data_IF_566662680696
#
_entry.id   IF_566662680696
#
_cell.length_a   1.000
_cell.length_b   1.000
_cell.length_c   1.000
_cell.angle_alpha   90.00
_cell.angle_beta   90.00
_cell.angle_gamma   90.00
#
_symmetry.space_group_name_H-M   'P 1'
#
loop_
_entity.id
_entity.type
_entity.pdbx_description
1 polymer ?
#
# COMPACT_ATOMS: atom_id res chain seq x y z
N UNK A 1 7.21 43.25 40.25
CA UNK A 1 8.17 42.79 38.77
C UNK A 1 8.33 41.34 39.31
N UNK A 2 8.25 40.40 38.79
CA UNK A 2 8.42 39.06 39.42
C UNK A 2 8.54 38.20 38.09
N UNK A 3 10.02 37.95 37.55
CA UNK A 3 10.54 37.38 36.08
C UNK A 3 10.07 35.75 36.50
N UNK A 4 9.53 35.87 35.60
CA UNK A 4 8.63 34.36 35.09
C UNK A 4 9.54 33.86 33.98
N UNK A 5 10.49 32.74 34.25
CA UNK A 5 11.44 32.09 33.90
C UNK A 5 10.29 31.02 32.73
N UNK A 6 10.81 31.21 31.24
CA UNK A 6 10.18 30.18 30.20
C UNK A 6 10.84 28.85 30.81
N UNK A 7 10.03 27.74 31.06
CA UNK A 7 9.95 26.17 31.57
C UNK A 7 10.72 25.49 29.70
N UNK A 8 11.59 24.96 29.73
CA UNK A 8 11.66 24.40 28.76
C UNK A 8 11.10 23.41 28.49
N UNK A 9 10.35 23.29 27.91
CA UNK A 9 9.87 21.80 27.04
C UNK A 9 11.17 20.96 26.90
N UNK A 10 10.85 19.56 27.93
CA UNK A 10 11.60 18.74 27.76
C UNK A 10 10.83 17.68 26.82
N UNK A 11 11.56 18.29 25.44
CA UNK A 11 11.05 17.07 24.47
C UNK A 11 11.53 15.59 25.20
N UNK A 12 10.42 14.81 25.26
CA UNK A 12 10.18 13.46 25.65
C UNK A 12 11.08 12.79 24.27
N UNK A 13 11.87 12.24 24.13
CA UNK A 13 12.69 11.33 22.88
C UNK A 13 11.95 10.09 23.55
N UNK A 14 10.39 10.27 23.25
CA UNK A 14 10.33 8.78 22.90
C UNK A 14 10.79 7.94 21.53
N UNK A 15 11.77 7.25 21.80
CA UNK A 15 12.57 6.53 21.07
C UNK A 15 11.55 5.58 20.30
N UNK A 16 11.59 5.63 18.90
CA UNK A 16 11.35 4.55 18.18
C UNK A 16 12.05 3.23 18.92
N UNK A 17 10.90 2.01 19.05
CA UNK A 17 11.23 0.87 19.45
C UNK A 17 12.55 0.13 18.54
N UNK A 18 13.52 0.56 19.25
CA UNK A 18 15.33 0.04 18.67
C UNK A 18 14.61 -1.57 18.09
N UNK A 19 15.09 -1.89 16.64
CA UNK A 19 14.75 -2.78 16.20
C UNK A 19 14.99 -3.87 16.84
N UNK A 20 14.38 -4.82 17.54
CA UNK A 20 14.84 -6.06 18.40
C UNK A 20 15.44 -6.59 17.48
N UNK A 21 16.54 -7.11 17.40
CA UNK A 21 17.38 -8.20 16.75
C UNK A 21 16.49 -9.54 16.50
N UNK A 22 16.49 -10.00 15.63
CA UNK A 22 15.80 -11.07 15.62
C UNK A 22 14.62 -11.50 14.28
N UNK A 23 13.97 -12.61 14.66
CA UNK A 23 13.04 -12.80 13.49
C UNK A 23 12.09 -12.45 13.91
N UNK A 24 11.34 -11.63 12.77
CA UNK A 24 9.87 -11.07 12.94
C UNK A 24 9.12 -10.99 11.64
N UNK A 25 7.81 -10.90 12.10
CA UNK A 25 6.69 -11.21 10.62
C UNK A 25 5.47 -9.99 10.71
N UNK A 26 5.30 -9.48 9.69
CA UNK A 26 4.12 -8.58 9.19
C UNK A 26 3.11 -9.29 8.50
N UNK A 27 1.69 -8.84 9.01
CA UNK A 27 0.61 -9.45 8.05
C UNK A 27 0.10 -8.19 7.49
N UNK A 28 -0.23 -8.20 6.15
CA UNK A 28 -1.14 -6.76 5.76
C UNK A 28 -3.02 -7.48 5.41
N UNK A 29 -3.41 -7.16 5.65
CA UNK A 29 -4.60 -7.21 5.32
C UNK A 29 -5.33 -6.68 4.42
N UNK A 30 -5.13 -6.40 3.01
CA UNK A 30 -5.48 -5.99 1.99
C UNK A 30 -6.54 -6.12 0.81
N UNK A 31 -7.28 -4.93 0.77
CA UNK A 31 -8.03 -4.87 -0.44
C UNK A 31 -8.43 -6.10 -1.47
N UNK A 32 -7.18 -6.03 -1.97
CA UNK A 32 -7.07 -7.63 -3.17
C UNK A 32 -6.90 -9.17 -2.54
N UNK A 33 -5.83 -8.89 -1.34
CA UNK A 33 -5.11 -9.81 -0.81
C UNK A 33 -4.90 -9.89 0.69
N UNK A 34 -4.61 -10.87 1.11
CA UNK A 34 -3.64 -10.71 2.60
C UNK A 34 -1.95 -11.33 2.44
N UNK A 35 -1.40 -10.62 2.85
CA UNK A 35 0.15 -10.77 2.40
C UNK A 35 0.64 -11.30 3.89
N UNK A 36 2.19 -11.80 3.90
CA UNK A 36 2.56 -12.49 4.94
C UNK A 36 3.63 -11.90 4.44
N UNK A 37 5.07 -11.52 5.11
CA UNK A 37 6.21 -11.26 5.10
C UNK A 37 7.11 -11.87 6.72
N UNK A 38 8.09 -13.05 6.49
CA UNK A 38 8.92 -13.26 7.54
C UNK A 38 9.97 -12.45 7.45
N UNK A 39 10.72 -11.84 8.10
CA UNK A 39 11.97 -11.59 8.07
C UNK A 39 12.65 -11.87 9.50
N UNK A 40 14.50 -11.54 8.95
CA UNK A 40 15.23 -11.46 10.08
C UNK A 40 15.75 -9.64 10.06
N UNK A 41 15.56 -8.99 10.70
CA UNK A 41 16.63 -7.57 11.60
C UNK A 41 18.06 -8.01 12.20
N UNK A 42 19.11 -8.32 11.25
CA UNK A 42 20.66 -8.17 12.11
C UNK A 42 20.48 -7.17 13.33
N UNK A 43 21.35 -6.62 14.00
CA UNK A 43 21.53 -6.08 14.96
C UNK A 43 22.41 -4.40 14.46
N UNK A 44 22.34 -4.61 13.03
CA UNK A 44 22.63 -2.80 12.96
C UNK A 44 21.22 -1.82 12.23
N UNK A 45 20.25 -3.30 12.28
CA UNK A 45 18.91 -2.64 11.17
C UNK A 45 19.10 -3.30 9.98
N UNK A 46 19.96 -4.36 9.44
CA UNK A 46 19.56 -4.82 7.94
C UNK A 46 18.58 -5.52 8.21
N UNK A 47 17.90 -5.43 7.11
CA UNK A 47 16.70 -6.24 7.06
C UNK A 47 16.85 -7.30 5.41
N UNK A 48 16.18 -8.83 6.16
CA UNK A 48 16.82 -9.85 5.43
C UNK A 48 15.36 -10.84 4.76
N UNK A 49 14.38 -10.87 3.89
CA UNK A 49 13.41 -11.68 3.39
C UNK A 49 13.71 -12.72 3.92
N UNK A 50 12.78 -13.80 4.57
CA UNK A 50 13.05 -15.09 4.42
C UNK A 50 12.03 -16.29 3.41
N UNK A 51 10.76 -15.12 4.17
CA UNK A 51 9.71 -15.87 3.28
C UNK A 51 9.12 -14.64 2.76
N UNK A 52 7.86 -15.30 1.81
CA UNK A 52 6.80 -14.34 1.51
C UNK A 52 5.37 -15.33 1.60
N UNK A 53 4.35 -15.05 1.67
CA UNK A 53 2.90 -15.75 1.17
C UNK A 53 1.94 -14.33 0.89
N UNK A 54 1.29 -15.13 -0.10
CA UNK A 54 0.22 -13.65 -0.49
C UNK A 54 -1.11 -14.78 -1.00
N UNK A 55 -2.39 -14.49 -0.42
CA UNK A 55 -3.91 -15.25 -0.53
C UNK A 55 -4.61 -14.01 -1.08
N UNK A 56 -5.46 -14.22 -1.72
CA UNK A 56 -6.16 -13.27 -2.68
C UNK A 56 -7.66 -13.42 -1.90
N UNK A 57 -7.98 -12.10 -1.85
CA UNK A 57 -8.99 -11.86 -0.87
C UNK A 57 -10.19 -11.27 -1.21
N UNK A 58 -11.71 -11.41 -0.80
CA UNK A 58 -12.70 -10.48 -1.42
C UNK A 58 -13.00 -9.46 -0.56
N UNK A 59 -12.46 -8.69 0.09
CA UNK A 59 -12.66 -8.06 1.46
C UNK A 59 -12.86 -6.39 0.76
N UNK A 60 -12.01 -6.23 -0.56
CA UNK A 60 -12.51 -5.29 -1.17
C UNK A 60 -13.72 -5.36 -1.43
N UNK A 61 -13.52 -6.23 -2.98
CA UNK A 61 -15.41 -6.42 -3.25
C UNK A 61 -16.76 -6.14 -1.94
N UNK A 62 -16.48 -6.42 -1.06
CA UNK A 62 -17.46 -6.78 0.16
C UNK A 62 -17.52 -5.06 0.28
N UNK A 63 -16.57 -4.44 0.84
CA UNK A 63 -16.68 -3.48 1.41
C UNK A 63 -16.92 -2.24 0.40
N UNK A 64 -16.65 -2.19 -0.70
CA UNK A 64 -16.71 -1.04 -1.90
C UNK A 64 -18.47 -1.40 -2.70
N UNK A 65 -18.57 -2.55 -2.59
CA UNK A 65 -19.88 -2.86 -2.98
C UNK A 65 -20.96 -2.70 -2.26
N UNK A 66 -21.10 -3.33 -0.40
CA UNK A 66 -22.16 -3.21 0.45
C UNK A 66 -21.92 -2.35 1.40
N UNK A 67 -20.48 -1.61 1.58
CA UNK A 67 -20.15 -0.54 3.06
C UNK A 67 -19.41 -1.88 4.39
N UNK A 68 -19.78 -3.41 4.04
CA UNK A 68 -19.40 -4.01 5.25
C UNK A 68 -18.78 -5.13 4.38
N UNK A 69 -18.19 -6.07 5.46
CA UNK A 69 -17.24 -7.23 5.29
C UNK A 69 -18.33 -8.37 5.19
N UNK A 70 -18.53 -9.28 4.47
CA UNK A 70 -19.59 -10.40 4.24
C UNK A 70 -19.37 -11.21 5.39
N UNK A 71 -20.13 -12.11 5.93
CA UNK A 71 -19.76 -13.47 6.74
C UNK A 71 -18.78 -14.41 5.64
N UNK A 72 -18.82 -14.43 4.21
CA UNK A 72 -17.86 -15.65 3.69
C UNK A 72 -16.62 -15.18 3.67
N UNK A 73 -16.67 -13.19 3.53
CA UNK A 73 -15.21 -12.90 3.53
C UNK A 73 -14.44 -12.57 5.08
N UNK A 74 -14.97 -12.69 6.15
CA UNK A 74 -14.30 -13.66 7.69
C UNK A 74 -14.03 -14.37 7.57
N UNK A 75 -15.07 -15.50 6.70
CA UNK A 75 -14.67 -16.81 7.02
C UNK A 75 -13.69 -17.38 5.88
N UNK A 76 -13.45 -16.53 5.14
CA UNK A 76 -11.93 -16.79 4.20
C UNK A 76 -10.77 -16.22 4.86
N UNK A 77 -10.78 -15.07 5.03
CA UNK A 77 -10.24 -14.48 5.95
C UNK A 77 -9.31 -15.01 7.33
N UNK A 78 -10.78 -15.54 8.12
CA UNK A 78 -9.84 -16.82 9.02
C UNK A 78 -8.85 -17.78 8.55
N UNK A 79 -9.61 -18.32 7.80
CA UNK A 79 -8.91 -19.76 6.86
C UNK A 79 -7.62 -19.16 6.58
N UNK A 80 -7.65 -18.07 6.25
CA UNK A 80 -6.25 -17.37 5.40
C UNK A 80 -5.08 -17.69 6.45
N UNK A 81 -5.50 -16.88 7.52
CA UNK A 81 -4.62 -16.24 8.82
C UNK A 81 -4.42 -17.37 9.35
N UNK A 82 -5.30 -18.55 9.77
CA UNK A 82 -4.95 -19.78 10.38
C UNK A 82 -3.81 -20.50 9.50
N UNK A 83 -3.76 -20.64 8.46
CA UNK A 83 -2.54 -20.90 7.20
C UNK A 83 -1.60 -20.39 7.95
N UNK A 84 -1.42 -18.75 7.89
CA UNK A 84 -0.55 -18.27 8.21
C UNK A 84 0.20 -18.41 9.43
N UNK A 85 -0.60 -18.58 10.42
CA UNK A 85 -0.63 -18.86 11.88
C UNK A 85 0.55 -20.37 11.90
N UNK A 86 0.02 -21.55 10.90
CA UNK A 86 0.84 -23.01 10.85
C UNK A 86 1.92 -22.56 10.29
N UNK A 87 2.42 -21.37 9.23
CA UNK A 87 3.57 -21.01 8.69
C UNK A 87 4.74 -20.67 9.27
N UNK A 88 4.16 -19.36 10.48
CA UNK A 88 4.63 -18.82 11.80
C UNK A 88 5.08 -19.09 12.66
N UNK A 89 4.47 -20.53 13.05
CA UNK A 89 4.72 -21.52 14.19
C UNK A 89 5.95 -22.46 14.07
N UNK A 90 6.37 -22.80 12.35
CA UNK A 90 7.19 -23.21 11.76
C UNK A 90 8.49 -22.24 12.15
N UNK A 91 8.22 -21.21 12.13
CA UNK A 91 9.44 -20.34 12.30
C UNK A 91 9.13 -19.79 14.13
N UNK A 92 8.91 -20.67 14.94
CA UNK A 92 9.05 -20.42 15.95
C UNK A 92 8.36 -19.23 16.88
N UNK A 93 7.92 -18.25 15.90
CA UNK A 93 7.48 -17.02 16.47
C UNK A 93 6.74 -16.49 17.15
N UNK A 94 6.64 -15.76 18.12
CA UNK A 94 6.20 -15.29 19.13
C UNK A 94 4.33 -14.42 18.76
N UNK A 95 3.29 -14.00 19.69
CA UNK A 95 2.32 -13.54 19.27
C UNK A 95 3.15 -11.70 18.76
N UNK A 96 4.07 -11.47 19.89
CA UNK A 96 4.82 -9.77 20.35
C UNK A 96 5.83 -10.00 18.80
N UNK A 97 6.24 -11.05 18.11
CA UNK A 97 6.78 -11.25 17.14
C UNK A 97 6.63 -10.56 15.76
N UNK A 98 5.33 -10.60 16.04
CA UNK A 98 3.83 -10.76 14.56
C UNK A 98 3.54 -9.21 14.64
N UNK A 99 3.33 -8.83 13.45
CA UNK A 99 2.47 -7.22 13.40
C UNK A 99 1.31 -7.95 12.23
N UNK A 100 0.13 -6.97 12.60
CA UNK A 100 -0.60 -7.38 11.69
C UNK A 100 -1.65 -5.81 11.42
N UNK A 101 -1.94 -5.96 10.58
CA UNK A 101 -1.76 -4.02 9.96
C UNK A 101 -3.66 -4.73 9.15
N UNK A 102 -4.49 -3.89 8.74
CA UNK A 102 -5.56 -3.74 8.25
C UNK A 102 -5.85 -2.37 7.32
N UNK A 103 -5.44 -2.34 5.73
CA UNK A 103 -5.61 -1.34 4.74
C UNK A 103 -7.18 -0.53 4.48
N UNK A 104 -6.97 -0.06 3.61
CA UNK A 104 -8.57 0.74 3.26
C UNK A 104 -9.70 0.28 3.17
N UNK A 105 -9.76 -1.33 3.15
CA UNK A 105 -10.83 -2.23 3.17
C UNK A 105 -11.57 -2.65 4.19
N UNK A 106 -10.44 -2.71 5.55
CA UNK A 106 -10.80 -2.70 7.21
C UNK A 106 -11.38 -1.28 7.40
N UNK A 107 -10.74 -0.14 6.93
CA UNK A 107 -10.90 1.01 7.36
C UNK A 107 -12.15 2.06 6.95
N UNK A 108 -12.80 1.60 6.23
CA UNK A 108 -13.91 1.54 5.18
C UNK A 108 -14.87 0.76 6.13
N UNK A 109 -14.91 -0.32 6.01
CA UNK A 109 -15.63 -1.34 6.38
C UNK A 109 -16.37 -0.50 7.54
N UNK A 110 -17.94 -0.45 7.77
CA UNK A 110 -18.79 -0.45 8.50
C UNK A 110 -18.94 -1.54 10.12
N UNK A 111 -18.88 -2.71 10.04
CA UNK A 111 -18.17 -3.63 10.67
C UNK A 111 -16.91 -4.07 11.23
N UNK A 112 -16.45 -3.41 11.00
CA UNK A 112 -14.46 -3.41 10.79
C UNK A 112 -14.47 -3.88 12.67
N UNK A 113 -14.95 -3.75 13.60
CA UNK A 113 -14.68 -3.90 14.88
C UNK A 113 -15.05 -5.56 15.01
N UNK A 114 -15.94 -5.62 14.59
CA UNK A 114 -16.83 -7.07 15.39
C UNK A 114 -15.90 -7.85 13.75
N UNK A 115 -15.56 -7.52 12.78
CA UNK A 115 -14.73 -8.22 12.25
C UNK A 115 -13.34 -8.34 12.69
N UNK A 116 -12.62 -7.62 13.60
CA UNK A 116 -11.55 -7.09 14.29
C UNK A 116 -11.14 -8.15 15.03
N UNK A 117 -12.64 -8.33 16.13
CA UNK A 117 -12.72 -9.11 17.42
C UNK A 117 -12.73 -10.59 16.77
N UNK A 118 -13.57 -10.85 16.11
CA UNK A 118 -14.27 -12.43 15.24
C UNK A 118 -12.38 -12.67 14.77
N UNK A 119 -11.65 -12.34 13.99
CA UNK A 119 -9.81 -12.40 13.96
C UNK A 119 -9.55 -12.70 15.09
N UNK A 120 -9.37 -12.08 16.13
CA UNK A 120 -8.62 -12.09 17.61
C UNK A 120 -9.01 -13.54 18.10
N UNK A 121 -11.19 -13.36 18.08
CA UNK A 121 -10.75 -14.52 18.93
C UNK A 121 -10.71 -16.24 18.14
N UNK A 122 -10.81 -15.60 16.30
CA UNK A 122 -10.52 -17.16 15.68
C UNK A 122 -9.44 -17.85 15.25
N UNK A 123 -8.63 -16.69 15.36
CA UNK A 123 -7.24 -16.82 14.51
C UNK A 123 -6.18 -16.39 15.15
N UNK A 124 -6.03 -15.56 16.77
CA UNK A 124 -5.31 -15.38 17.92
C UNK A 124 -4.42 -14.01 17.19
N UNK A 125 -5.15 -13.41 16.13
CA UNK A 125 -4.02 -12.13 15.65
C UNK A 125 -4.87 -10.97 15.98
N UNK A 126 -3.96 -9.83 16.45
CA UNK A 126 -4.05 -8.57 17.03
C UNK A 126 -4.15 -8.03 15.40
N UNK A 127 -5.62 -7.35 15.05
CA UNK A 127 -5.06 -6.36 13.64
C UNK A 127 -5.28 -4.84 14.12
N UNK A 128 -3.92 -4.10 13.51
CA UNK A 128 -4.48 -2.85 13.68
C UNK A 128 -4.50 -2.32 12.50
N UNK A 129 -5.53 -0.96 12.67
CA UNK A 129 -5.82 -0.72 11.50
C UNK A 129 -4.78 0.39 11.35
N UNK A 130 -4.34 0.62 9.91
CA UNK A 130 -3.28 1.79 9.77
C UNK A 130 -3.97 3.02 8.90
N UNK A 131 -4.06 4.00 9.12
CA UNK A 131 -4.42 5.31 8.61
C UNK A 131 -3.64 5.29 7.36
N UNK A 132 -3.95 6.57 6.49
CA UNK A 132 -3.75 6.52 5.07
C UNK A 132 -2.14 7.30 5.46
N UNK A 133 -2.32 8.35 5.89
CA UNK A 133 -1.02 9.47 6.59
C UNK A 133 0.16 7.93 7.03
N UNK A 134 -0.18 7.22 7.48
CA UNK A 134 0.74 5.68 8.05
C UNK A 134 1.25 5.40 7.03
N UNK A 135 0.47 4.89 6.25
CA UNK A 135 0.26 4.36 5.02
C UNK A 135 1.14 3.94 4.47
N UNK A 136 0.68 5.67 3.43
CA UNK A 136 1.91 6.47 2.59
C UNK A 136 2.86 6.56 3.43
N UNK A 137 3.33 7.04 4.73
CA UNK A 137 4.63 6.71 5.39
C UNK A 137 5.37 5.58 4.87
N UNK A 138 4.65 4.66 5.21
CA UNK A 138 5.37 3.44 5.38
C UNK A 138 5.72 2.60 3.82
N UNK A 139 4.90 3.38 2.99
CA UNK A 139 5.32 2.64 1.31
C UNK A 139 6.40 3.95 1.35
N UNK A 140 6.43 4.88 1.67
CA UNK A 140 7.84 5.90 1.68
C UNK A 140 9.18 4.83 1.80
N UNK A 141 8.97 4.48 3.24
CA UNK A 141 10.11 3.85 3.93
C UNK A 141 10.62 3.03 3.04
N UNK A 142 9.87 1.86 2.56
CA UNK A 142 9.72 0.66 1.66
C UNK A 142 10.37 1.18 0.20
N UNK A 143 10.01 2.25 -0.36
CA UNK A 143 10.99 2.99 -1.37
C UNK A 143 12.28 3.50 -0.97
N UNK A 144 12.16 4.28 -0.20
CA UNK A 144 13.82 4.27 -0.13
C UNK A 144 14.89 3.16 0.70
N UNK A 145 14.31 2.34 0.91
CA UNK A 145 14.89 1.02 1.49
C UNK A 145 15.24 -0.25 -0.02
N UNK A 146 14.07 -0.46 -1.13
CA UNK A 146 13.88 -0.83 -1.79
C UNK A 146 15.13 -0.27 -2.85
N UNK A 147 15.16 1.43 -2.70
CA UNK A 147 15.85 1.78 -3.94
C UNK A 147 17.55 2.52 -3.05
N UNK A 148 17.88 1.67 -1.73
CA UNK A 148 18.78 2.32 -1.31
C UNK A 148 20.09 2.18 -2.11
N UNK A 149 21.12 1.65 -2.70
CA UNK A 149 21.81 1.23 -3.69
C UNK A 149 21.72 2.36 -4.69
N UNK A 150 20.08 2.92 -4.95
CA UNK A 150 19.95 3.96 -6.24
C UNK A 150 19.82 4.80 -5.72
N UNK A 151 19.77 5.41 -4.22
CA UNK A 151 19.47 6.98 -3.89
C UNK A 151 19.45 8.16 -4.84
N UNK A 152 20.31 8.14 -5.78
CA UNK A 152 20.66 8.96 -6.71
C UNK A 152 18.99 9.35 -7.46
N UNK A 153 18.51 8.38 -7.73
CA UNK A 153 16.87 8.80 -8.70
C UNK A 153 15.96 9.66 -7.60
N UNK A 154 16.17 9.42 -6.07
CA UNK A 154 15.37 9.91 -5.30
C UNK A 154 15.59 11.44 -4.91
N UNK A 155 17.02 11.50 -5.30
CA UNK A 155 17.55 12.58 -4.53
C UNK A 155 18.04 13.67 -5.45
N UNK A 156 18.08 13.36 -6.45
CA UNK A 156 18.85 14.11 -7.51
C UNK A 156 18.03 15.35 -8.52
N UNK A 157 16.78 14.61 -8.37
CA UNK A 157 15.58 15.51 -8.85
C UNK A 157 14.20 15.35 -8.29
N UNK A 158 12.97 15.85 -8.41
CA UNK A 158 12.19 15.93 -7.64
C UNK A 158 11.44 14.35 -8.45
N UNK A 159 10.76 13.72 -7.42
CA UNK A 159 10.38 12.14 -8.03
C UNK A 159 9.08 12.09 -7.19
N UNK A 160 7.92 11.82 -8.15
CA UNK A 160 6.53 11.23 -7.82
C UNK A 160 6.61 9.59 -7.50
N UNK A 161 5.98 9.43 -6.28
CA UNK A 161 6.14 7.89 -5.78
C UNK A 161 4.13 7.73 -6.21
N UNK A 162 3.92 6.57 -7.33
CA UNK A 162 2.23 6.31 -7.30
C UNK A 162 2.30 4.90 -7.21
N UNK A 163 1.09 4.97 -6.38
CA UNK A 163 0.86 3.39 -6.34
C UNK A 163 -0.79 3.40 -6.31
N UNK A 164 -1.19 2.38 -6.85
CA UNK A 164 -2.40 1.87 -7.87
C UNK A 164 -3.01 0.60 -7.18
N UNK A 165 -3.41 1.18 -5.97
CA UNK A 165 -4.12 0.00 -5.16
C UNK A 165 -5.48 -0.75 -5.66
N UNK A 166 -6.50 -1.32 -4.67
CA UNK A 166 -7.27 -1.94 -4.98
C UNK A 166 -8.49 -0.85 -4.65
N UNK A 167 -8.69 -0.41 -3.80
CA UNK A 167 -9.45 0.86 -3.01
C UNK A 167 -8.99 2.50 -3.30
N UNK A 168 -7.71 2.88 -3.12
CA UNK A 168 -7.49 4.41 -3.14
C UNK A 168 -5.79 3.85 -4.39
N UNK A 169 -5.73 5.30 -4.60
CA UNK A 169 -4.21 5.82 -5.42
C UNK A 169 -3.79 6.53 -4.53
N UNK A 170 -2.29 6.59 -4.23
CA UNK A 170 -1.48 7.38 -3.43
C UNK A 170 -0.63 7.52 -4.08
N UNK A 171 -0.07 8.86 -3.98
CA UNK A 171 0.62 9.86 -4.88
C UNK A 171 1.42 10.73 -4.36
N UNK A 172 2.68 10.85 -3.88
CA UNK A 172 3.83 10.94 -3.26
C UNK A 172 5.27 12.35 -3.76
N UNK A 173 4.87 13.21 -3.54
CA UNK A 173 5.64 13.55 -3.97
C UNK A 173 7.36 13.94 -3.19
N UNK A 174 8.04 14.24 -3.64
CA UNK A 174 9.76 13.89 -3.36
C UNK A 174 10.51 15.04 -3.51
N UNK A 175 10.65 16.00 -2.81
CA UNK A 175 12.03 17.07 -2.71
C UNK A 175 12.94 16.58 -2.13
N UNK A 176 14.83 16.27 -3.28
CA UNK A 176 15.78 16.11 -2.51
C UNK A 176 15.63 14.29 -1.62
N UNK A 177 14.73 14.04 -2.18
CA UNK A 177 14.48 12.20 -1.22
C UNK A 177 13.68 12.85 0.03
N UNK A 178 12.87 13.79 -0.17
CA UNK A 178 12.32 13.83 1.22
C UNK A 178 10.76 13.92 0.76
N UNK A 179 9.66 13.50 1.46
CA UNK A 179 8.19 13.90 1.15
C UNK A 179 8.11 14.84 1.51
N UNK A 180 7.34 15.58 0.70
CA UNK A 180 6.87 17.37 0.72
C UNK A 180 5.55 16.95 0.53
N UNK A 181 4.52 15.93 0.01
CA UNK A 181 3.35 16.22 -0.24
C UNK A 181 2.95 14.82 -0.08
N UNK A 182 1.67 14.42 0.14
CA UNK A 182 1.06 12.89 -0.45
C UNK A 182 -0.21 13.23 -0.93
N UNK A 183 -0.77 13.03 -1.56
CA UNK A 183 -2.89 12.78 -1.55
C UNK A 183 -2.79 11.39 -1.83
N UNK A 184 -4.13 10.97 -0.99
CA UNK A 184 -4.47 9.77 -1.02
C UNK A 184 -6.28 9.79 -1.83
N UNK A 185 -6.14 9.46 -3.35
CA UNK A 185 -7.31 9.55 -4.12
C UNK A 185 -8.27 8.20 -3.67
N UNK A 186 -9.32 7.80 -3.71
CA UNK A 186 -10.60 6.89 -3.86
C UNK A 186 -11.08 6.15 -5.06
N UNK A 187 -9.69 6.30 -5.97
CA UNK A 187 -9.73 5.75 -7.05
C UNK A 187 -8.82 4.08 -6.96
N UNK A 188 -9.12 2.85 -7.40
CA UNK A 188 -8.45 1.90 -7.40
C UNK A 188 -9.25 0.74 -8.14
N UNK A 189 -8.55 -0.04 -8.13
CA UNK A 189 -8.80 -1.16 -9.18
C UNK A 189 -9.78 -1.86 -9.04
N UNK A 190 -10.64 -2.26 -8.06
CA UNK A 190 -11.83 -2.65 -7.76
C UNK A 190 -12.51 -2.33 -7.78
N UNK A 191 -12.34 -1.02 -6.84
CA UNK A 191 -13.37 0.00 -6.61
C UNK A 191 -13.99 0.20 -8.32
N UNK A 192 -13.35 0.48 -9.43
CA UNK A 192 -13.47 0.57 -10.71
C UNK A 192 -14.15 -0.26 -11.55
N UNK A 193 -13.77 -1.43 -10.62
CA UNK A 193 -14.46 -2.95 -11.15
C UNK A 193 -15.56 -3.27 -10.87
N UNK A 194 -16.14 -2.19 -9.74
CA UNK A 194 -17.26 -2.54 -9.06
C UNK A 194 -18.31 -1.62 -9.46
N UNK A 195 -17.30 -0.20 -9.84
CA UNK A 195 -18.44 0.94 -10.56
C UNK A 195 -19.14 0.25 -12.19
N UNK A 196 -18.09 -0.61 -13.39
CA UNK A 196 -18.18 -0.67 -13.85
C UNK A 196 -19.31 -1.96 -13.86
N UNK A 197 -19.42 -2.74 -12.94
CA UNK A 197 -20.37 -4.13 -12.62
C UNK A 197 -22.26 -3.28 -12.37
N UNK A 198 -21.87 -2.49 -11.63
CA UNK A 198 -23.05 -1.25 -11.52
C UNK A 198 -23.31 -0.71 -12.37
N UNK A 199 -22.27 -0.37 -13.51
CA UNK A 199 -23.12 0.76 -14.33
C UNK A 199 -23.50 -0.60 -16.02
N UNK A 200 -23.12 -1.87 -15.62
CA UNK A 200 -23.47 -2.74 -16.65
C UNK A 200 -25.03 -3.11 -17.75
N UNK A 201 -26.08 -2.24 -16.81
CA UNK A 201 -27.22 -2.04 -17.51
C UNK A 201 -27.07 -0.92 -18.75
N UNK A 202 -25.63 0.30 -18.55
CA UNK A 202 -25.48 1.53 -19.57
C UNK A 202 -24.72 0.77 -20.42
N UNK A 203 -24.63 1.65 -21.85
CA UNK A 203 -23.90 1.29 -23.04
C UNK A 203 -22.28 1.34 -22.61
N UNK A 204 -21.32 0.73 -23.29
CA UNK A 204 -19.74 0.51 -22.83
C UNK A 204 -19.52 1.50 -22.85
N UNK A 205 -19.79 2.72 -23.86
CA UNK A 205 -18.98 3.93 -24.18
C UNK A 205 -19.29 4.90 -22.78
N UNK A 206 -20.61 4.58 -22.42
CA UNK A 206 -20.54 5.62 -21.14
C UNK A 206 -20.16 5.70 -19.93
N UNK A 207 -20.03 4.03 -19.58
CA UNK A 207 -18.82 3.49 -18.89
C UNK A 207 -17.79 4.23 -18.64
N UNK A 208 -17.36 3.82 -19.93
CA UNK A 208 -15.36 4.51 -20.85
C UNK A 208 -15.28 5.70 -20.23
N UNK A 209 -16.59 7.10 -20.74
CA UNK A 209 -16.35 8.09 -20.35
C UNK A 209 -16.14 8.17 -19.25
N UNK A 210 -17.17 8.11 -18.31
CA UNK A 210 -17.07 8.11 -16.76
C UNK A 210 -16.25 7.78 -16.19
N UNK A 211 -15.41 6.86 -16.29
CA UNK A 211 -13.98 6.05 -15.61
C UNK A 211 -12.94 7.54 -16.24
N UNK A 212 -13.07 7.80 -17.22
CA UNK A 212 -12.12 8.47 -18.35
C UNK A 212 -12.37 10.28 -17.45
N UNK A 213 -13.27 10.35 -17.68
CA UNK A 213 -13.59 11.74 -16.52
C UNK A 213 -13.49 11.74 -15.43
N UNK A 214 -13.50 10.34 -14.48
CA UNK A 214 -13.30 10.36 -12.82
C UNK A 214 -11.76 10.57 -12.65
N UNK A 215 -11.01 9.93 -13.34
CA UNK A 215 -9.38 10.29 -13.15
C UNK A 215 -8.93 11.37 -13.94
N UNK A 216 -9.54 11.63 -14.69
CA UNK A 216 -8.99 13.09 -15.43
C UNK A 216 -9.52 14.42 -14.24
N UNK A 217 -10.71 14.27 -13.70
CA UNK A 217 -10.48 15.10 -12.43
C UNK A 217 -9.75 14.70 -11.65
N UNK A 218 -9.07 13.83 -11.26
CA UNK A 218 -8.59 13.69 -10.20
C UNK A 218 -7.40 14.11 -10.41
N UNK A 219 -6.35 13.97 -12.04
CA UNK A 219 -5.34 14.19 -12.32
C UNK A 219 -5.28 15.68 -12.20
N UNK A 220 -6.54 16.44 -12.67
CA UNK A 220 -6.75 18.19 -12.52
C UNK A 220 -6.43 18.68 -11.85
N UNK A 221 -7.19 17.86 -10.24
CA UNK A 221 -7.45 18.40 -9.11
C UNK A 221 -5.29 18.31 -8.31
N UNK A 222 -4.67 16.87 -8.72
CA UNK A 222 -3.56 16.76 -8.66
C UNK A 222 -2.46 17.61 -8.98
N UNK A 223 -2.45 18.71 -10.64
CA UNK A 223 -2.26 19.16 -11.21
C UNK A 223 -2.17 20.40 -10.26
N UNK A 224 -3.30 21.23 -10.05
CA UNK A 224 -3.31 21.86 -8.82
C UNK A 224 -2.50 22.20 -8.35
N UNK A 225 -2.44 21.42 -7.24
CA UNK A 225 -2.06 21.06 -6.35
C UNK A 225 -0.08 21.02 -6.10
N UNK A 226 -0.21 20.38 -7.47
CA UNK A 226 1.38 19.65 -6.96
C UNK A 226 2.16 20.16 -8.21
N UNK A 227 3.59 20.80 -8.48
CA UNK A 227 4.51 21.29 -9.47
C UNK A 227 4.86 19.78 -10.15
N UNK A 228 3.97 19.49 -10.93
CA UNK A 228 4.67 18.18 -12.33
C UNK A 228 5.60 18.66 -13.29
N UNK A 229 4.89 19.64 -13.40
CA UNK A 229 6.65 20.09 -14.44
C UNK A 229 7.87 19.51 -14.09
N UNK A 230 8.02 19.93 -12.34
CA UNK A 230 9.50 20.04 -11.68
C UNK A 230 9.89 18.29 -11.81
N UNK A 231 8.99 17.24 -11.91
CA UNK A 231 9.19 15.69 -11.53
C UNK A 231 10.13 15.28 -12.75
N UNK A 232 10.91 14.90 -12.52
CA UNK A 232 11.65 13.80 -13.75
C UNK A 232 11.61 12.31 -13.74
N UNK A 233 11.46 12.20 -12.12
CA UNK A 233 11.42 10.19 -11.71
C UNK A 233 10.03 10.08 -11.21
N UNK A 234 9.36 8.89 -11.70
CA UNK A 234 7.90 8.47 -11.67
C UNK A 234 8.99 7.27 -10.73
N UNK A 235 8.29 6.55 -9.81
CA UNK A 235 8.49 5.41 -9.12
C UNK A 235 7.03 4.40 -8.79
N UNK A 236 6.68 3.51 -9.42
CA UNK A 236 5.44 3.21 -10.07
C UNK A 236 5.72 1.63 -8.72
N UNK A 237 4.21 1.22 -8.08
CA UNK A 237 4.66 0.52 -7.31
C UNK A 237 2.59 -0.10 -7.22
N UNK A 238 2.87 -1.51 -7.18
CA UNK A 238 1.80 -2.10 -7.23
C UNK A 238 1.95 -3.13 -8.58
N UNK A 239 0.81 -4.28 -8.58
CA UNK A 239 0.34 -4.97 -9.29
C UNK A 239 0.85 -5.20 -10.88
N UNK A 240 0.25 -3.79 -11.75
CA UNK A 240 -0.24 -3.32 -12.32
C UNK A 240 1.19 -2.64 -13.08
N UNK A 241 1.71 -1.88 -12.24
CA UNK A 241 3.33 -1.95 -12.58
C UNK A 241 4.61 -2.40 -12.61
N UNK A 242 4.26 -3.55 -11.88
CA UNK A 242 5.14 -5.05 -12.15
C UNK A 242 5.20 -5.93 -13.23
N UNK A 243 3.45 -5.97 -13.30
CA UNK A 243 3.14 -6.21 -14.82
C UNK A 243 3.95 -5.95 -15.85
N UNK A 244 3.44 -4.17 -15.97
CA UNK A 244 3.97 -3.42 -17.14
C UNK A 244 5.47 -3.56 -17.54
N UNK A 245 6.14 -3.92 -16.28
CA UNK A 245 7.60 -4.04 -15.89
C UNK A 245 8.08 -5.04 -16.60
N UNK A 246 7.35 -6.20 -16.18
CA UNK A 246 7.20 -7.57 -16.99
C UNK A 246 7.34 -7.89 -18.64
N UNK A 247 6.03 -7.01 -18.71
CA UNK A 247 5.98 -6.88 -20.39
C UNK A 247 7.12 -6.40 -21.21
N UNK A 248 7.49 -5.33 -20.82
CA UNK A 248 8.58 -4.11 -21.34
C UNK A 248 9.71 -5.04 -21.19
N UNK A 249 10.24 -5.34 -19.99
CA UNK A 249 11.55 -5.73 -20.01
C UNK A 249 11.69 -7.35 -20.24
N UNK A 250 10.27 -8.34 -20.33
CA UNK A 250 10.91 -9.70 -20.74
C UNK A 250 11.64 -10.81 -19.57
N UNK A 251 11.68 -9.44 -18.44
CA UNK A 251 12.72 -10.38 -17.46
C UNK A 251 11.89 -10.22 -15.47
N UNK A 252 11.60 -11.37 -15.19
CA UNK A 252 11.37 -11.31 -13.69
C UNK A 252 12.74 -9.88 -12.84
N UNK A 253 12.68 -9.36 -12.14
CA UNK A 253 13.27 -7.94 -11.39
C UNK A 253 12.94 -8.82 -10.34
N UNK A 254 14.23 -8.63 -9.00
CA UNK A 254 14.07 -8.54 -7.21
C UNK A 254 13.40 -7.70 -7.14
N UNK A 255 13.91 -6.34 -7.38
CA UNK A 255 13.44 -5.32 -6.41
C UNK A 255 13.16 -4.09 -7.22
N UNK A 256 13.36 -3.57 -8.47
CA UNK A 256 12.63 -3.00 -8.90
C UNK A 256 13.00 -2.90 -10.69
N UNK A 257 12.86 -2.46 -11.54
CA UNK A 257 13.40 -1.94 -12.93
C UNK A 257 13.14 -1.01 -13.66
N UNK A 258 13.83 -0.39 -14.11
CA UNK A 258 14.01 1.10 -14.74
C UNK A 258 13.35 0.94 -16.26
N UNK A 259 12.71 1.69 -16.51
CA UNK A 259 11.85 2.09 -17.86
C UNK A 259 12.13 3.30 -18.28
N UNK A 260 11.94 3.40 -19.43
CA UNK A 260 11.94 4.51 -20.88
C UNK A 260 10.20 4.89 -20.29
N UNK A 261 10.27 6.00 -20.32
CA UNK A 261 8.89 6.67 -20.26
C UNK A 261 8.03 6.59 -21.66
N UNK A 262 9.12 6.65 -22.66
CA UNK A 262 8.30 6.64 -23.89
C UNK A 262 7.90 5.07 -24.08
N UNK A 263 8.45 4.06 -23.85
CA UNK A 263 8.11 2.20 -24.09
C UNK A 263 6.83 2.69 -23.14
N UNK A 264 7.11 2.95 -21.94
CA UNK A 264 5.58 2.93 -20.53
C UNK A 264 4.46 3.28 -21.89
N UNK A 265 4.59 4.47 -22.08
CA UNK A 265 3.22 5.39 -22.75
C UNK A 265 3.22 4.55 -24.00
N UNK A 266 3.83 4.00 -24.85
CA UNK A 266 3.23 3.06 -25.97
C UNK A 266 2.61 1.83 -25.50
N UNK A 267 3.35 1.42 -24.29
CA UNK A 267 2.99 -0.09 -24.03
C UNK A 267 0.92 0.49 -22.90
N UNK A 268 1.02 1.45 -22.15
CA UNK A 268 -0.06 2.24 -21.91
C UNK A 268 -0.87 2.34 -22.91
N UNK A 269 -0.96 3.01 -23.70
CA UNK A 269 -1.45 3.25 -25.38
C UNK A 269 -1.97 1.91 -26.15
N UNK A 270 -1.39 1.06 -26.05
CA UNK A 270 -1.32 -0.42 -26.37
C UNK A 270 -2.43 -1.30 -25.76
N UNK A 271 -2.34 -1.23 -24.66
CA UNK A 271 -3.46 -1.37 -23.13
C UNK A 271 -4.69 -1.22 -23.76
N UNK A 272 -5.06 -0.22 -23.67
CA UNK A 272 -6.07 0.87 -23.71
C UNK A 272 -6.85 0.50 -25.34
N UNK A 273 -6.32 0.29 -25.89
CA UNK A 273 -6.92 -0.19 -27.30
C UNK A 273 -6.86 -1.38 -27.70
N UNK A 274 -6.99 -2.42 -26.34
CA UNK A 274 -7.40 -4.01 -26.70
C UNK A 274 -8.56 -4.19 -26.04
#
# INVERSE_FOLDING_TARGET
MSDVQPQKLQQSKEGMPGSAEGLHAAIEIGSTGIRLIVAEIDSKGGLKILDRASKQSRLGRDVFTMGSISRDGLRETVAILSSFSELLQGYGLQPSDIQVIGTSALREASNRDTFIDRINLQAGFHVRIVEDIEETYLMYLAVKKALEDERSFLTRSNAMILEVGGGTTEVMLLKKGQMVSSHSLSIGTLRMDEQIRESARQPPQFIEMYLESNIKTACDVLAEDLPLDSVHTFVLIGSDARFAAYCLSGKNFSHYAVLDRAQFIEFADSMANM
#
